data_IF_127393591210
#
_entry.id   IF_127393591210
#
_cell.length_a   1.000
_cell.length_b   1.000
_cell.length_c   1.000
_cell.angle_alpha   90.00
_cell.angle_beta   90.00
_cell.angle_gamma   90.00
#
_symmetry.space_group_name_H-M   'P 1'
#
loop_
_entity.id
_entity.type
_entity.pdbx_description
1 polymer ?
#
# COMPACT_ATOMS: atom_id res chain seq x y z
N UNK A 1 16.23 -13.40 -3.02
CA UNK A 1 14.99 -13.38 -3.22
C UNK A 1 14.94 -14.42 -2.00
N UNK A 2 13.33 -14.34 -1.76
CA UNK A 2 12.74 -15.87 -1.03
C UNK A 2 12.96 -17.11 -2.10
N UNK A 3 12.81 -18.34 -1.32
CA UNK A 3 12.83 -19.46 -2.18
C UNK A 3 11.18 -20.23 -1.79
N UNK A 4 10.32 -19.19 -1.32
CA UNK A 4 9.10 -19.64 -1.19
C UNK A 4 8.43 -19.81 -3.08
N UNK A 5 7.87 -21.16 -3.32
CA UNK A 5 7.31 -21.80 -4.70
C UNK A 5 5.95 -20.74 -4.34
N UNK A 6 5.09 -20.25 -3.58
CA UNK A 6 4.12 -19.30 -3.25
C UNK A 6 3.96 -17.83 -3.85
N UNK A 7 3.23 -17.38 -4.37
CA UNK A 7 2.90 -16.06 -5.16
C UNK A 7 3.24 -14.96 -4.07
N UNK A 8 4.44 -14.29 -4.05
CA UNK A 8 4.58 -12.71 -2.70
C UNK A 8 4.63 -11.87 -3.46
N UNK A 9 4.11 -10.89 -2.93
CA UNK A 9 3.61 -9.48 -3.72
C UNK A 9 4.10 -8.39 -2.48
N UNK A 10 5.03 -7.75 -2.81
CA UNK A 10 5.51 -6.78 -2.58
C UNK A 10 4.53 -5.33 -2.14
N UNK A 11 5.02 -5.26 -1.43
CA UNK A 11 3.56 -3.66 -0.60
C UNK A 11 4.61 -2.59 -0.04
N UNK A 12 5.38 -2.57 1.00
CA UNK A 12 5.86 -1.51 1.52
C UNK A 12 6.86 -1.76 2.06
N UNK A 13 8.19 -0.77 2.18
CA UNK A 13 9.31 -0.74 3.21
C UNK A 13 8.99 -0.06 4.51
N UNK A 14 9.69 -0.47 5.31
CA UNK A 14 9.92 0.10 6.68
C UNK A 14 11.21 1.15 6.14
N UNK A 15 10.54 2.46 7.17
CA UNK A 15 11.20 4.03 6.61
C UNK A 15 12.86 3.61 7.40
N UNK A 16 13.15 2.24 8.15
CA UNK A 16 14.12 2.41 8.24
C UNK A 16 15.30 1.46 7.13
N UNK A 17 14.44 1.36 6.17
CA UNK A 17 14.94 0.67 5.02
C UNK A 17 15.44 -1.15 5.09
N UNK A 18 15.41 -1.59 6.39
CA UNK A 18 15.80 -2.36 6.08
C UNK A 18 14.55 -4.10 6.41
N UNK A 19 13.16 -3.66 6.17
CA UNK A 19 11.90 -4.70 6.75
C UNK A 19 11.55 -4.30 4.96
N UNK A 20 10.79 -5.30 4.65
CA UNK A 20 9.78 -4.84 3.29
C UNK A 20 8.27 -6.03 3.88
N UNK A 21 7.67 -5.36 3.71
CA UNK A 21 6.04 -5.96 4.09
C UNK A 21 5.58 -6.89 2.56
N UNK A 22 4.83 -7.70 2.42
CA UNK A 22 4.53 -8.48 1.41
C UNK A 22 3.38 -9.17 1.75
N UNK A 23 2.63 -9.45 0.91
CA UNK A 23 1.32 -10.57 0.91
C UNK A 23 2.03 -11.61 0.11
N UNK A 24 1.71 -13.37 1.01
CA UNK A 24 2.01 -14.27 0.33
C UNK A 24 0.75 -15.08 0.29
N UNK A 25 0.27 -15.35 -0.82
CA UNK A 25 -1.09 -16.06 -1.13
C UNK A 25 -0.31 -17.84 -0.32
N UNK A 26 -1.15 -18.45 0.32
CA UNK A 26 -0.79 -19.47 0.63
C UNK A 26 -2.43 -20.63 0.48
N UNK A 27 -1.87 -21.83 0.04
CA UNK A 27 -3.13 -22.49 -0.47
C UNK A 27 -4.06 -23.32 0.88
N UNK A 28 -3.49 -22.94 1.95
CA UNK A 28 -4.52 -23.09 3.10
C UNK A 28 -4.95 -22.17 3.91
N UNK A 29 -4.50 -20.88 4.15
CA UNK A 29 -4.97 -19.73 4.68
C UNK A 29 -5.62 -18.41 4.15
N UNK A 30 -5.01 -18.18 2.61
CA UNK A 30 -5.12 -17.42 1.54
C UNK A 30 -4.29 -16.64 1.45
N UNK A 31 -4.80 -15.03 1.70
CA UNK A 31 -3.85 -13.59 1.69
C UNK A 31 -2.72 -13.55 2.97
N UNK A 32 -1.82 -14.14 3.19
CA UNK A 32 -0.99 -13.75 4.48
C UNK A 32 -0.22 -12.69 4.33
N UNK A 33 0.43 -12.07 5.83
CA UNK A 33 0.65 -10.37 5.51
C UNK A 33 2.49 -11.05 6.48
N UNK A 34 3.50 -10.77 5.37
CA UNK A 34 5.21 -11.13 5.98
C UNK A 34 5.76 -9.99 5.90
N UNK A 35 6.75 -10.04 6.91
CA UNK A 35 7.69 -9.17 6.72
C UNK A 35 9.12 -10.20 6.38
N UNK A 36 10.06 -9.09 5.06
CA UNK A 36 11.09 -9.42 5.03
C UNK A 36 12.35 -9.15 5.90
N UNK A 37 13.41 -9.02 6.63
CA UNK A 37 14.57 -8.19 7.17
C UNK A 37 15.42 -8.40 5.86
N UNK A 38 16.35 -7.61 5.56
CA UNK A 38 17.07 -7.53 4.40
C UNK A 38 18.19 -6.21 4.96
N UNK A 39 19.33 -7.23 5.02
CA UNK A 39 20.59 -7.12 5.51
C UNK A 39 21.56 -6.10 4.45
N UNK A 40 22.72 -5.52 4.75
CA UNK A 40 23.34 -5.49 3.62
C UNK A 40 23.19 -3.47 3.56
N UNK A 41 24.05 -3.86 2.68
CA UNK A 41 24.22 -2.04 1.39
C UNK A 41 24.90 -2.49 0.35
N UNK A 42 24.67 -1.28 -0.44
CA UNK A 42 25.23 -1.20 -1.83
C UNK A 42 26.81 -1.56 -2.30
N UNK A 43 28.03 -1.17 -0.79
CA UNK A 43 29.08 -1.97 -1.05
C UNK A 43 29.09 -3.58 -0.49
N UNK A 44 28.45 -3.99 0.01
CA UNK A 44 28.44 -5.07 0.58
C UNK A 44 27.30 -6.32 0.11
N UNK A 45 26.15 -5.88 -1.07
CA UNK A 45 25.45 -5.76 -1.64
C UNK A 45 24.30 -6.37 -0.37
N UNK A 46 23.07 -6.46 -0.98
CA UNK A 46 21.91 -6.59 -0.33
C UNK A 46 21.48 -8.40 0.03
N UNK A 47 21.13 -8.32 1.30
CA UNK A 47 20.79 -9.85 1.27
C UNK A 47 19.81 -10.44 2.08
N UNK A 48 18.57 -10.66 1.66
CA UNK A 48 17.22 -10.99 2.39
C UNK A 48 17.51 -12.16 3.25
N UNK A 49 16.99 -11.89 4.70
CA UNK A 49 16.75 -12.74 5.95
C UNK A 49 15.88 -13.67 5.39
N UNK A 50 15.20 -14.01 6.64
CA UNK A 50 14.38 -15.52 6.71
C UNK A 50 13.08 -14.63 7.10
N UNK A 51 12.44 -14.80 6.24
CA UNK A 51 10.70 -13.76 6.12
C UNK A 51 10.34 -14.42 7.63
N UNK A 52 9.32 -13.61 7.81
CA UNK A 52 8.64 -14.26 9.45
C UNK A 52 7.09 -13.42 9.02
N UNK A 53 6.13 -14.57 9.90
CA UNK A 53 3.96 -14.08 9.54
C UNK A 53 4.44 -13.20 10.32
N UNK A 54 3.24 -11.58 9.88
CA UNK A 54 2.77 -10.63 10.67
C UNK A 54 1.91 -10.83 11.07
N UNK A 55 1.03 -11.49 10.10
CA UNK A 55 -0.24 -11.50 10.04
C UNK A 55 -0.93 -13.26 9.15
N UNK A 56 -1.61 -13.89 9.82
CA UNK A 56 -1.96 -15.47 9.08
C UNK A 56 -3.35 -15.22 9.62
N UNK A 57 -4.33 -15.28 9.17
CA UNK A 57 -6.09 -15.83 9.70
C UNK A 57 -6.67 -16.62 8.47
N UNK A 58 -7.97 -16.81 8.56
CA UNK A 58 -8.32 -18.14 7.70
C UNK A 58 -8.92 -16.87 6.57
N UNK A 59 -9.00 -15.73 6.50
CA UNK A 59 -9.53 -14.55 5.22
C UNK A 59 -8.22 -14.17 4.65
N UNK A 60 -8.18 -13.01 3.67
CA UNK A 60 -7.56 -12.75 2.96
C UNK A 60 -6.93 -11.06 3.62
N UNK A 61 -5.51 -10.97 3.98
CA UNK A 61 -4.71 -10.44 4.61
C UNK A 61 -4.26 -9.56 3.58
N UNK A 62 -4.27 -8.29 2.79
CA UNK A 62 -3.94 -8.15 1.26
C UNK A 62 -3.29 -6.50 1.95
N UNK A 63 -2.03 -6.23 1.02
CA UNK A 63 -1.77 -4.89 0.91
C UNK A 63 -0.63 -4.29 2.45
N UNK A 64 0.00 -4.96 2.75
CA UNK A 64 0.93 -4.12 4.54
C UNK A 64 1.46 -3.03 3.90
N UNK A 65 1.10 -1.75 4.56
CA UNK A 65 1.75 -0.83 4.40
C UNK A 65 2.09 -0.19 6.00
N UNK A 66 3.43 0.01 5.90
CA UNK A 66 3.89 0.24 7.12
C UNK A 66 4.01 2.10 6.71
N UNK A 67 3.85 2.75 8.57
CA UNK A 67 3.47 3.90 8.86
C UNK A 67 4.76 5.09 8.67
N UNK A 68 4.54 5.98 8.35
CA UNK A 68 5.92 6.96 8.21
C UNK A 68 6.51 6.31 9.44
N UNK A 69 6.60 6.54 10.90
CA UNK A 69 7.39 6.48 11.80
C UNK A 69 7.79 4.69 11.64
N UNK A 70 7.37 3.81 11.34
CA UNK A 70 7.37 2.81 11.25
C UNK A 70 6.87 1.79 12.45
N UNK A 71 5.75 2.05 13.17
CA UNK A 71 5.32 1.48 14.39
C UNK A 71 3.50 1.21 14.11
N UNK A 72 3.38 1.11 12.78
CA UNK A 72 2.20 0.66 12.68
C UNK A 72 2.28 -0.09 11.19
N UNK A 73 1.46 -1.30 10.92
CA UNK A 73 1.06 -1.59 9.70
C UNK A 73 -0.53 -2.01 9.40
N UNK A 74 -0.82 -1.06 8.57
CA UNK A 74 -2.05 -0.48 7.47
C UNK A 74 -1.99 -1.98 6.48
N UNK A 75 -3.39 -2.60 6.88
CA UNK A 75 -4.18 -3.30 5.51
C UNK A 75 -4.74 -3.75 5.19
N UNK A 76 -5.92 -4.60 4.70
CA UNK A 76 -7.10 -4.39 4.41
C UNK A 76 -7.48 -6.10 4.41
N UNK A 77 -8.19 -6.50 4.46
CA UNK A 77 -8.78 -7.83 5.22
C UNK A 77 -10.79 -8.20 4.74
N UNK A 78 -10.77 -9.12 4.51
CA UNK A 78 -12.80 -9.87 4.47
C UNK A 78 -12.77 -10.33 5.62
N UNK A 79 -12.32 -10.38 6.54
CA UNK A 79 -12.70 -11.27 7.73
C UNK A 79 -14.16 -10.95 8.57
N UNK A 80 -14.66 -9.76 8.33
CA UNK A 80 -16.20 -9.04 8.15
C UNK A 80 -17.27 -9.14 7.43
N UNK A 81 -16.82 -10.12 6.20
CA UNK A 81 -17.31 -10.48 4.61
C UNK A 81 -17.49 -10.06 3.68
N UNK A 82 -16.54 -8.67 4.30
CA UNK A 82 -16.55 -7.73 3.02
C UNK A 82 -15.11 -7.03 3.59
N UNK A 83 -14.02 -6.13 2.40
CA UNK A 83 -12.84 -5.83 2.44
C UNK A 83 -13.16 -4.58 3.73
N UNK A 84 -12.44 -4.48 4.93
CA UNK A 84 -12.17 -3.21 5.38
C UNK A 84 -10.63 -3.03 5.62
N UNK A 85 -10.61 -1.83 5.78
CA UNK A 85 -8.70 -1.26 6.49
C UNK A 85 -8.90 -1.14 7.95
N UNK A 86 -7.43 -2.03 8.20
CA UNK A 86 -7.20 -2.33 9.59
C UNK A 86 -5.81 -1.52 9.64
N UNK A 87 -5.53 -1.26 11.35
CA UNK A 87 -4.32 -0.93 11.53
C UNK A 87 -4.08 -1.75 12.88
N UNK A 88 -2.56 -2.38 12.80
CA UNK A 88 -1.86 -3.35 13.54
C UNK A 88 -0.42 -2.47 14.08
N UNK A 89 -0.52 -2.57 15.49
CA UNK A 89 0.83 -1.99 15.95
C UNK A 89 2.20 -2.97 15.05
N UNK A 90 3.37 -2.70 14.44
CA UNK A 90 4.47 -3.25 14.77
C UNK A 90 5.49 -3.36 15.50
N UNK A 91 6.23 -3.87 16.03
CA UNK A 91 6.47 -5.50 15.59
C UNK A 91 5.01 -6.80 15.79
N UNK A 92 4.31 -6.11 16.89
CA UNK A 92 2.96 -6.46 17.74
C UNK A 92 3.66 -7.25 18.51
N UNK A 93 3.01 -8.01 19.43
CA UNK A 93 1.83 -7.97 19.18
C UNK A 93 0.53 -6.74 19.94
N UNK A 94 -0.35 -7.03 19.43
CA UNK A 94 -1.67 -5.66 20.12
C UNK A 94 -2.61 -5.85 19.84
N UNK A 95 -3.12 -4.51 19.60
CA UNK A 95 -4.67 -4.50 19.63
C UNK A 95 -4.81 -4.12 17.67
N UNK A 96 -5.95 -3.70 17.31
CA UNK A 96 -6.45 -3.69 16.07
C UNK A 96 -7.42 -2.74 15.99
N UNK A 97 -7.54 -1.95 15.17
CA UNK A 97 -8.21 -0.62 14.75
C UNK A 97 -9.05 -0.48 13.42
N UNK A 98 -9.86 -1.46 13.42
CA UNK A 98 -10.60 -0.69 11.97
C UNK A 98 -11.13 0.63 11.81
N UNK A 99 -10.42 1.20 10.37
CA UNK A 99 -10.47 2.54 9.47
C UNK A 99 -11.42 2.80 9.04
N UNK A 100 -11.69 2.13 8.07
CA UNK A 100 -12.85 2.15 7.10
C UNK A 100 -14.22 1.64 7.91
N UNK A 101 -15.14 2.60 7.63
CA UNK A 101 -16.84 2.43 7.31
C UNK A 101 -17.50 2.12 6.07
N UNK A 102 -18.33 0.63 5.91
CA UNK A 102 -18.88 -0.07 4.97
C UNK A 102 -17.99 -0.59 3.88
N UNK A 103 -17.03 -0.96 3.98
CA UNK A 103 -15.72 -1.40 3.43
C UNK A 103 -14.61 -0.41 3.17
N UNK A 104 -13.68 -0.89 2.72
CA UNK A 104 -12.33 0.04 2.33
C UNK A 104 -11.40 -1.25 1.81
N UNK A 105 -10.20 -0.54 0.58
CA UNK A 105 -9.21 -1.24 0.11
C UNK A 105 -7.54 0.09 0.03
N UNK A 106 -6.80 -1.25 -0.25
CA UNK A 106 -5.64 -0.06 -0.35
C UNK A 106 -5.45 1.08 0.72
N UNK A 107 -5.20 0.80 1.39
CA UNK A 107 -4.55 1.66 1.88
C UNK A 107 -3.42 2.45 2.02
N UNK A 108 -3.34 3.56 2.02
CA UNK A 108 -1.79 4.76 2.01
C UNK A 108 -1.86 5.61 3.17
N UNK A 109 -0.31 5.28 3.94
CA UNK A 109 -0.22 6.88 5.32
C UNK A 109 0.16 8.07 4.69
N UNK A 110 -0.17 8.95 5.02
CA UNK A 110 0.38 10.37 4.55
C UNK A 110 1.38 10.27 5.56
N UNK A 111 2.47 11.51 4.21
CA UNK A 111 4.01 10.94 5.14
C UNK A 111 4.06 12.40 5.98
N UNK A 112 3.05 13.30 5.77
CA UNK A 112 2.78 14.75 6.20
C UNK A 112 2.19 15.29 6.76
N UNK A 113 0.84 14.60 6.96
CA UNK A 113 -0.13 14.48 7.96
C UNK A 113 -0.55 13.08 8.70
N UNK A 114 -1.41 13.14 9.71
CA UNK A 114 -1.86 11.92 10.54
C UNK A 114 -2.90 11.53 9.80
N UNK A 115 -2.67 11.04 8.80
CA UNK A 115 -3.98 10.64 7.55
C UNK A 115 -3.85 9.27 7.23
N UNK A 116 -4.78 8.24 6.79
CA UNK A 116 -4.95 7.59 5.74
C UNK A 116 -5.42 7.17 4.70
N UNK A 117 -5.39 7.12 3.84
CA UNK A 117 -6.33 7.16 2.70
C UNK A 117 -6.15 6.11 1.61
N UNK A 118 -7.44 5.76 1.54
CA UNK A 118 -8.00 4.31 0.93
C UNK A 118 -9.29 4.20 0.23
N UNK A 119 -9.57 3.43 -0.82
CA UNK A 119 -10.60 3.36 -1.78
C UNK A 119 -11.67 2.59 -0.78
N UNK A 120 -12.90 3.04 -1.18
CA UNK A 120 -14.27 2.46 -0.70
C UNK A 120 -14.88 1.59 -1.87
N UNK A 121 -15.94 1.26 -1.59
CA UNK A 121 -16.38 0.31 -2.27
C UNK A 121 -16.85 0.58 -3.76
N UNK A 122 -17.43 1.91 -3.54
CA UNK A 122 -17.90 2.82 -5.06
C UNK A 122 -16.71 3.53 -5.75
N UNK A 123 -15.69 3.01 -5.32
CA UNK A 123 -14.35 3.70 -5.93
C UNK A 123 -14.07 4.86 -5.51
N UNK A 124 -14.27 5.60 -4.47
CA UNK A 124 -14.07 7.02 -4.39
C UNK A 124 -13.17 6.93 -2.87
N UNK A 125 -11.93 7.99 -2.96
CA UNK A 125 -10.99 8.31 -1.87
C UNK A 125 -11.62 8.75 -0.85
N UNK A 126 -11.17 7.62 0.08
CA UNK A 126 -11.49 8.42 1.83
C UNK A 126 -10.72 8.78 2.56
N UNK A 127 -10.42 9.57 3.10
CA UNK A 127 -9.50 9.75 3.87
C UNK A 127 -9.68 9.97 5.73
N UNK A 128 -9.00 9.16 6.61
CA UNK A 128 -9.30 9.08 8.27
C UNK A 128 -7.81 10.05 8.41
N UNK A 129 -8.36 10.63 9.79
CA UNK A 129 -6.96 11.65 10.75
C UNK A 129 -7.16 10.25 11.57
N UNK A 130 -6.17 10.64 12.16
CA UNK A 130 -5.94 9.86 13.64
C UNK A 130 -4.80 10.33 14.72
N UNK A 131 -5.37 9.76 15.62
CA UNK A 131 -3.97 9.91 16.47
C UNK A 131 -3.13 8.95 17.36
N UNK A 132 -1.99 8.79 17.52
CA UNK A 132 -1.41 7.93 18.08
C UNK A 132 -0.33 8.49 19.29
N UNK A 133 -0.91 7.40 20.04
CA UNK A 133 -0.19 7.99 21.59
C UNK A 133 -0.12 6.43 22.48
N UNK A 134 1.67 6.19 22.46
CA UNK A 134 2.59 5.06 23.18
C UNK A 134 1.52 4.06 22.18
N UNK A 135 0.84 2.90 22.85
CA UNK A 135 0.47 1.69 21.60
C UNK A 135 -1.02 1.92 21.28
N UNK A 136 -1.33 3.22 21.83
CA UNK A 136 -2.97 3.42 21.44
C UNK A 136 -2.96 4.04 20.13
N UNK A 137 -4.18 3.42 19.14
CA UNK A 137 -4.10 4.21 18.44
C UNK A 137 -6.02 4.75 18.19
N UNK A 138 -6.19 5.93 17.98
CA UNK A 138 -7.67 6.62 17.30
C UNK A 138 -7.79 7.02 16.37
N UNK A 139 -8.80 6.01 15.22
CA UNK A 139 -9.15 6.87 13.75
C UNK A 139 -10.11 8.41 14.33
N UNK A 140 -10.25 8.50 13.85
CA UNK A 140 -11.68 9.71 13.53
C UNK A 140 -12.05 9.42 12.35
N UNK A 141 -13.72 9.87 12.28
CA UNK A 141 -14.22 9.37 11.03
C UNK A 141 -13.91 9.19 10.06
N UNK A 142 -14.29 8.29 8.82
CA UNK A 142 -13.70 8.78 7.42
C UNK A 142 -14.58 9.94 6.61
N UNK A 143 -13.99 10.07 5.98
CA UNK A 143 -14.38 11.33 5.02
C UNK A 143 -14.38 11.21 3.75
N UNK A 144 -15.07 11.79 2.55
CA UNK A 144 -14.77 11.30 1.52
C UNK A 144 -13.53 12.62 1.09
N UNK A 145 -12.45 12.42 0.58
CA UNK A 145 -11.37 13.21 -0.15
C UNK A 145 -11.90 13.96 -1.83
N UNK A 146 -12.17 12.91 -2.93
CA UNK A 146 -12.55 13.20 -4.01
C UNK A 146 -13.53 12.76 -4.30
N UNK A 147 -14.19 13.43 -4.78
CA UNK A 147 -15.73 12.70 -6.24
C UNK A 147 -15.47 12.16 -7.09
N UNK A 148 -14.35 12.38 -7.46
CA UNK A 148 -13.80 11.38 -8.61
C UNK A 148 -13.70 9.77 -7.92
N UNK A 149 -14.21 9.25 -8.69
CA UNK A 149 -14.19 7.52 -9.05
C UNK A 149 -13.00 7.23 -9.53
N UNK A 150 -12.26 6.16 -8.93
CA UNK A 150 -10.71 5.77 -9.40
C UNK A 150 -11.71 4.68 -10.47
N UNK A 151 -10.50 4.38 -11.72
CA UNK A 151 -10.75 3.37 -12.42
C UNK A 151 -10.71 2.37 -11.92
N UNK A 152 -11.24 1.12 -11.94
CA UNK A 152 -11.74 -0.10 -11.35
C UNK A 152 -10.45 -1.07 -11.83
N UNK A 153 -9.29 -1.93 -11.35
CA UNK A 153 -8.11 -2.48 -12.15
C UNK A 153 -8.02 -3.62 -10.55
N UNK A 154 -9.15 -4.56 -10.81
CA UNK A 154 -8.96 -5.56 -9.83
C UNK A 154 -7.24 -6.16 -9.67
N UNK A 155 -6.96 -6.51 -8.52
CA UNK A 155 -5.69 -6.59 -7.82
C UNK A 155 -4.75 -5.41 -7.73
N UNK A 156 -5.01 -4.01 -8.10
CA UNK A 156 -3.90 -3.00 -8.15
C UNK A 156 -4.73 -1.66 -7.59
N UNK A 157 -4.03 -1.28 -6.80
CA UNK A 157 -4.48 0.50 -6.78
C UNK A 157 -4.00 0.74 -7.54
N UNK A 158 -5.06 2.19 -8.02
CA UNK A 158 -5.26 2.94 -9.09
C UNK A 158 -4.97 4.59 -8.63
N UNK A 159 -4.18 4.98 -7.34
CA UNK A 159 -3.93 5.98 -6.74
C UNK A 159 -2.43 5.93 -5.86
N UNK A 160 -1.68 7.05 -5.96
CA UNK A 160 -0.57 7.17 -5.39
C UNK A 160 -0.68 8.46 -4.60
N UNK A 161 -0.44 8.91 -2.99
CA UNK A 161 -0.33 10.06 -2.57
C UNK A 161 1.19 10.13 -2.56
N UNK A 162 1.16 11.82 -3.09
CA UNK A 162 2.19 12.81 -2.83
C UNK A 162 2.68 12.68 -1.89
N UNK A 163 4.19 12.52 -1.37
CA UNK A 163 4.76 13.17 -0.01
C UNK A 163 4.37 14.14 1.25
N UNK A 164 3.74 15.18 0.00
CA UNK A 164 3.27 16.44 0.78
C UNK A 164 2.11 16.54 1.48
N UNK A 165 1.18 15.35 1.17
CA UNK A 165 -0.15 15.06 1.83
C UNK A 165 -1.03 15.59 1.27
N UNK A 166 -0.79 16.34 -0.08
CA UNK A 166 -1.89 17.67 -0.41
C UNK A 166 -2.09 17.24 -1.82
N UNK A 167 -1.60 16.51 -2.65
CA UNK A 167 -1.76 15.93 -3.89
C UNK A 167 -1.50 14.90 -4.10
N UNK A 168 -2.64 14.06 -4.99
CA UNK A 168 -2.70 12.61 -5.55
C UNK A 168 -2.83 12.50 -6.66
N UNK A 169 -2.17 11.63 -7.44
CA UNK A 169 -2.32 10.84 -8.44
C UNK A 169 -3.29 9.56 -8.51
N UNK A 170 -4.09 9.54 -9.86
CA UNK A 170 -5.47 8.90 -9.96
C UNK A 170 -5.22 8.50 -11.29
N UNK A 171 -5.69 7.27 -10.92
CA UNK A 171 -6.07 6.74 -12.43
C UNK A 171 -7.53 7.03 -12.54
N UNK A 172 -8.75 7.69 -13.84
CA UNK A 172 -10.07 8.11 -13.48
C UNK A 172 -10.56 7.15 -14.20
N UNK A 173 -11.93 6.86 -13.97
CA UNK A 173 -12.65 5.90 -14.91
C UNK A 173 -13.00 7.37 -16.12
N UNK A 174 -13.33 7.18 -16.85
CA UNK A 174 -13.59 7.80 -18.19
C UNK A 174 -14.86 8.03 -18.19
N UNK A 175 -15.52 9.42 -18.30
CA UNK A 175 -16.87 9.81 -18.20
C UNK A 175 -17.35 9.15 -19.93
N UNK A 176 -18.60 8.62 -19.31
CA UNK A 176 -19.39 7.44 -20.39
C UNK A 176 -18.74 6.55 -20.86
N UNK A 177 -19.28 5.47 -21.84
CA UNK A 177 -19.58 4.46 -21.95
C UNK A 177 -17.83 4.27 -23.04
N UNK A 178 -17.05 4.98 -22.97
CA UNK A 178 -15.73 4.72 -23.21
C UNK A 178 -14.95 3.43 -22.69
N UNK A 179 -15.38 2.12 -23.40
CA UNK A 179 -14.26 1.18 -23.04
C UNK A 179 -12.94 1.86 -23.78
N UNK A 180 -11.97 2.05 -22.84
CA UNK A 180 -10.68 2.06 -23.07
C UNK A 180 -9.90 0.86 -23.51
N UNK A 181 -10.32 0.36 -24.79
CA UNK A 181 -9.18 -0.67 -25.09
C UNK A 181 -7.68 -0.08 -25.01
N UNK A 182 -7.01 -0.60 -24.12
CA UNK A 182 -5.69 -0.54 -23.88
C UNK A 182 -4.88 -1.66 -25.53
N UNK A 183 -4.92 -1.19 -26.64
CA UNK A 183 -4.56 -1.81 -27.60
C UNK A 183 -3.33 -1.65 -27.88
N UNK A 184 -2.55 -1.31 -27.04
CA UNK A 184 -1.40 -0.80 -27.32
C UNK A 184 0.09 -0.83 -25.77
N UNK A 185 0.91 -1.88 -26.10
CA UNK A 185 1.63 -1.76 -25.20
C UNK A 185 3.43 -0.66 -25.69
N UNK A 186 3.57 0.06 -24.64
CA UNK A 186 4.68 1.15 -25.24
C UNK A 186 5.84 0.28 -24.31
N UNK A 187 6.78 -0.19 -25.05
CA UNK A 187 7.85 -0.38 -24.12
C UNK A 187 8.64 0.74 -24.17
N UNK A 188 9.25 1.22 -23.21
CA UNK A 188 10.48 2.39 -23.28
C UNK A 188 11.72 1.42 -23.12
N UNK A 189 12.78 1.63 -23.89
CA UNK A 189 14.20 1.11 -23.82
C UNK A 189 14.69 2.01 -24.08
N UNK A 190 16.08 2.35 -22.67
CA UNK A 190 17.01 3.41 -22.10
C UNK A 190 16.08 4.51 -22.16
N UNK A 191 15.07 4.66 -21.07
CA UNK A 191 14.61 5.61 -20.07
C UNK A 191 15.49 6.45 -19.91
N UNK A 192 16.51 6.42 -19.13
CA UNK A 192 17.41 7.49 -18.30
C UNK A 192 17.97 8.33 -19.58
N UNK A 193 18.37 7.96 -20.45
CA UNK A 193 18.44 8.59 -21.49
C UNK A 193 17.71 9.46 -22.41
N UNK A 194 16.56 9.02 -22.68
CA UNK A 194 15.55 9.16 -23.26
C UNK A 194 14.89 11.02 -22.15
N UNK A 195 14.98 10.73 -20.89
CA UNK A 195 14.75 11.32 -19.74
C UNK A 195 15.97 12.72 -20.10
N UNK A 196 16.83 12.22 -19.92
CA UNK A 196 18.40 13.20 -20.07
C UNK A 196 18.05 14.10 -21.27
N UNK A 197 17.25 13.89 -22.63
CA UNK A 197 17.10 14.10 -23.58
C UNK A 197 15.73 14.98 -23.99
N UNK A 198 14.80 14.64 -23.18
CA UNK A 198 13.44 15.31 -22.68
C UNK A 198 13.76 16.50 -21.74
N UNK A 199 14.53 16.36 -20.70
CA UNK A 199 14.77 17.32 -19.24
C UNK A 199 16.20 17.56 -19.52
N UNK A 200 16.82 18.59 -20.59
CA UNK A 200 17.93 19.05 -20.42
C UNK A 200 18.39 19.85 -19.37
N UNK A 201 19.64 19.78 -18.44
CA UNK A 201 19.49 20.04 -17.37
C UNK A 201 19.79 21.30 -17.30
N UNK A 202 19.12 22.24 -16.06
CA UNK A 202 19.60 23.26 -15.84
C UNK A 202 21.03 23.78 -15.76
N UNK A 203 21.79 24.51 -16.90
CA UNK A 203 22.75 25.22 -16.22
C UNK A 203 23.21 25.31 -14.98
N UNK A 204 24.39 24.93 -14.22
CA UNK A 204 24.69 25.06 -13.35
C UNK A 204 25.67 26.54 -13.33
#
# INVERSE_FOLDING_TARGET
MTESLDPQIPSSWHPNGKLLAFTQVRPDTGNDLMVLPIDGDEASGWRPGKPSVFLSTPFNELEPMFSPDGRWIAYYSNETGTFEVYVRPFPGPGGRWKISIDGGSYPVWSRARHEIVYQDPEHQLMVVSYTADGDSFTPDKPRTWSEHRLLVRPGFRSFDLHPDGERIALAIAPEGDRVVTQDKLVFMVNFFDELRRLAPGSPR
#
